data_IF_093918498655
#
_entry.id   IF_093918498655
#
_cell.length_a   1.000
_cell.length_b   1.000
_cell.length_c   1.000
_cell.angle_alpha   90.00
_cell.angle_beta   90.00
_cell.angle_gamma   90.00
#
_symmetry.space_group_name_H-M   'P 1'
#
loop_
_entity.id
_entity.type
_entity.pdbx_description
1 polymer ?
#
# COMPACT_ATOMS: atom_id res chain seq x y z
N UNK A 1 22.70 19.38 18.04
CA UNK A 1 21.64 18.63 17.87
C UNK A 1 21.42 18.06 16.78
N UNK A 2 20.62 17.02 16.43
CA UNK A 2 20.83 15.90 14.99
C UNK A 2 19.32 16.52 14.66
N UNK A 3 19.56 16.74 13.46
CA UNK A 3 18.34 16.65 12.20
C UNK A 3 17.08 15.70 12.34
N UNK A 4 17.06 14.79 13.64
CA UNK A 4 16.28 14.00 13.38
C UNK A 4 16.35 13.71 15.06
N UNK A 5 16.28 14.57 15.96
CA UNK A 5 16.15 14.37 17.26
C UNK A 5 14.23 14.92 17.01
N UNK A 6 13.08 14.06 18.09
CA UNK A 6 11.92 13.95 18.16
C UNK A 6 11.44 13.31 17.06
N UNK A 7 11.93 12.58 16.40
CA UNK A 7 11.09 11.45 15.00
C UNK A 7 10.45 10.57 15.82
N UNK A 8 11.03 10.11 17.25
CA UNK A 8 10.22 8.97 17.74
C UNK A 8 8.94 9.62 18.34
N UNK A 9 8.79 10.97 18.88
CA UNK A 9 8.11 11.75 19.29
C UNK A 9 6.67 11.68 18.38
N UNK A 10 6.82 11.93 17.26
CA UNK A 10 6.33 12.61 15.97
C UNK A 10 6.25 11.40 15.51
N UNK A 11 6.60 10.44 15.72
CA UNK A 11 5.94 9.09 14.79
C UNK A 11 4.81 8.19 15.45
N UNK A 12 4.85 8.51 17.28
CA UNK A 12 3.77 8.62 17.94
C UNK A 12 2.87 9.10 17.86
N UNK A 13 2.82 10.75 17.95
CA UNK A 13 2.14 11.25 17.43
C UNK A 13 1.36 11.10 16.37
N UNK A 14 1.75 10.49 15.25
CA UNK A 14 0.94 10.55 13.47
C UNK A 14 0.27 9.06 14.13
N UNK A 15 0.59 8.06 14.53
CA UNK A 15 -0.10 6.83 14.77
C UNK A 15 -0.88 7.03 15.82
N UNK A 16 -0.86 7.94 16.93
CA UNK A 16 -2.14 8.20 17.68
C UNK A 16 -3.46 9.59 17.01
N UNK A 17 -3.00 10.49 15.78
CA UNK A 17 -3.52 10.85 15.47
C UNK A 17 -3.99 9.93 14.07
N UNK A 18 -3.75 9.01 13.41
CA UNK A 18 -4.26 7.99 12.51
C UNK A 18 -5.01 6.99 13.09
N UNK A 19 -5.10 6.63 14.35
CA UNK A 19 -5.77 5.42 15.01
C UNK A 19 -6.58 4.26 14.43
N UNK A 20 -7.60 5.67 13.75
CA UNK A 20 -8.65 4.90 13.21
C UNK A 20 -7.96 4.72 11.69
N UNK A 21 -7.60 5.56 10.78
CA UNK A 21 -7.05 6.13 9.21
C UNK A 21 -6.01 5.05 9.19
N UNK A 22 -5.53 5.11 9.42
CA UNK A 22 -4.32 3.86 9.68
C UNK A 22 -4.65 2.37 9.66
N UNK A 23 -5.34 1.95 10.83
CA UNK A 23 -6.40 0.38 10.34
C UNK A 23 -6.74 0.48 9.10
N UNK A 24 -7.40 1.25 8.91
CA UNK A 24 -8.42 0.98 7.90
C UNK A 24 -7.61 1.18 6.50
N UNK A 25 -6.89 1.80 6.16
CA UNK A 25 -5.97 1.80 4.99
C UNK A 25 -5.38 0.52 4.74
N UNK A 26 -4.17 -0.18 5.99
CA UNK A 26 -3.78 -0.99 6.18
C UNK A 26 -4.88 -2.26 6.13
N UNK A 27 -6.25 -2.53 6.74
CA UNK A 27 -6.25 -3.30 6.36
C UNK A 27 -7.51 -3.81 5.02
N UNK A 28 -8.09 -2.39 4.88
CA UNK A 28 -9.27 -2.37 3.08
C UNK A 28 -8.57 -3.00 2.02
N UNK A 29 -7.24 -2.58 1.98
CA UNK A 29 -6.76 -3.11 0.51
C UNK A 29 -5.87 -4.14 0.76
N UNK A 30 -5.85 -4.76 1.59
CA UNK A 30 -5.22 -5.79 2.38
C UNK A 30 -6.15 -7.23 1.71
N UNK A 31 -6.76 -6.98 1.99
CA UNK A 31 -8.37 -7.95 1.97
C UNK A 31 -9.02 -8.53 0.64
N UNK A 32 -8.49 -7.05 -0.37
CA UNK A 32 -8.90 -7.31 -1.37
C UNK A 32 -8.37 -8.70 -2.09
N UNK A 33 -7.15 -8.79 -2.47
CA UNK A 33 -6.74 -10.14 -2.49
C UNK A 33 -7.04 -11.21 -2.56
N UNK A 34 -7.37 -11.94 -1.03
CA UNK A 34 -8.16 -12.88 -0.55
C UNK A 34 -9.76 -13.31 -0.68
N UNK A 35 -10.15 -12.00 -0.72
CA UNK A 35 -11.61 -11.92 -1.39
C UNK A 35 -11.52 -12.28 -3.07
N UNK A 36 -10.43 -11.85 -3.96
CA UNK A 36 -10.53 -12.61 -5.01
C UNK A 36 -10.74 -14.01 -4.99
N UNK A 37 -9.45 -14.75 -4.26
CA UNK A 37 -9.26 -16.05 -4.15
C UNK A 37 -10.89 -16.75 -3.72
N UNK A 38 -11.21 -15.97 -2.88
CA UNK A 38 -12.91 -16.91 -2.65
C UNK A 38 -13.77 -16.51 -3.94
N UNK A 39 -13.87 -15.64 -4.44
CA UNK A 39 -14.52 -15.33 -6.02
C UNK A 39 -14.08 -16.40 -7.13
N UNK A 40 -13.13 -16.42 -7.25
CA UNK A 40 -12.79 -17.25 -8.55
C UNK A 40 -12.61 -18.92 -7.93
N UNK A 41 -12.39 -19.48 -6.63
CA UNK A 41 -12.77 -21.11 -6.11
C UNK A 41 -14.46 -20.79 -6.43
N UNK A 42 -15.31 -20.17 -6.13
CA UNK A 42 -16.68 -20.25 -6.22
C UNK A 42 -17.30 -19.73 -7.60
N UNK A 43 -16.77 -19.42 -8.20
CA UNK A 43 -17.34 -18.70 -10.00
C UNK A 43 -16.62 -20.09 -10.60
N UNK A 44 -15.42 -20.10 -10.62
CA UNK A 44 -14.77 -21.10 -11.50
C UNK A 44 -14.05 -22.14 -11.01
N UNK A 45 -14.75 -23.04 -10.39
CA UNK A 45 -13.80 -24.24 -9.47
C UNK A 45 -13.39 -25.21 -10.05
N UNK A 46 -13.75 -25.63 -11.78
CA UNK A 46 -12.70 -26.48 -12.47
C UNK A 46 -11.39 -25.52 -12.80
N UNK A 47 -10.32 -26.35 -13.02
CA UNK A 47 -9.20 -25.50 -13.85
C UNK A 47 -9.71 -25.43 -15.40
N UNK A 48 -10.60 -26.08 -16.05
CA UNK A 48 -11.28 -25.71 -17.15
C UNK A 48 -12.31 -24.47 -17.27
N UNK A 49 -12.70 -24.24 -16.18
CA UNK A 49 -13.62 -23.12 -16.29
C UNK A 49 -12.73 -21.83 -15.74
N UNK A 50 -11.45 -21.51 -15.19
CA UNK A 50 -10.62 -20.81 -15.11
C UNK A 50 -9.64 -20.29 -16.45
N UNK A 51 -9.79 -21.00 -16.79
CA UNK A 51 -8.97 -21.57 -18.61
C UNK A 51 -9.98 -20.70 -19.30
N UNK A 52 -11.39 -21.24 -19.50
CA UNK A 52 -11.92 -20.34 -20.73
C UNK A 52 -12.34 -18.71 -20.00
N UNK A 53 -12.49 -18.82 -18.87
CA UNK A 53 -12.06 -17.40 -18.03
C UNK A 53 -10.90 -16.51 -18.59
N UNK A 54 -9.87 -16.90 -18.71
CA UNK A 54 -8.24 -16.80 -18.84
C UNK A 54 -9.13 -15.86 -20.63
N UNK A 55 -9.06 -16.84 -21.47
CA UNK A 55 -9.12 -17.08 -22.88
C UNK A 55 -9.77 -15.66 -23.08
N UNK A 56 -11.25 -15.72 -22.81
CA UNK A 56 -12.17 -14.99 -22.61
C UNK A 56 -11.73 -13.30 -22.74
N UNK A 57 -10.93 -13.56 -21.03
CA UNK A 57 -10.77 -12.29 -20.38
C UNK A 57 -9.18 -11.54 -21.58
N UNK A 58 -8.90 -12.20 -22.21
CA UNK A 58 -7.40 -12.03 -23.42
C UNK A 58 -7.97 -11.58 -24.81
N UNK A 59 -9.22 -11.72 -24.66
CA UNK A 59 -9.97 -10.86 -25.97
C UNK A 59 -10.80 -10.21 -25.80
N UNK A 60 -10.41 -9.42 -24.81
CA UNK A 60 -11.03 -8.38 -24.15
C UNK A 60 -10.07 -7.13 -23.78
N UNK A 61 -10.04 -6.64 -24.83
CA UNK A 61 -8.74 -5.31 -25.21
C UNK A 61 -8.83 -4.19 -24.18
N UNK A 62 -10.40 -4.12 -23.53
CA UNK A 62 -10.41 -3.16 -22.06
C UNK A 62 -9.62 -3.63 -20.66
N UNK A 63 -10.05 -5.17 -21.12
CA UNK A 63 -8.97 -5.83 -19.79
C UNK A 63 -7.65 -5.68 -19.98
N UNK A 64 -7.24 -6.01 -20.84
CA UNK A 64 -6.08 -5.98 -21.02
C UNK A 64 -5.36 -4.55 -20.52
N UNK A 65 -5.68 -3.31 -21.43
CA UNK A 65 -5.62 -2.10 -21.11
C UNK A 65 -5.64 -1.40 -19.06
N UNK A 66 -6.28 -2.07 -18.57
CA UNK A 66 -6.48 -1.83 -17.21
C UNK A 66 -5.68 -2.48 -16.02
N UNK A 67 -5.73 -3.78 -16.61
CA UNK A 67 -5.16 -4.77 -16.00
C UNK A 67 -3.19 -5.40 -16.59
N UNK A 68 -3.17 -5.53 -17.62
CA UNK A 68 -2.04 -5.88 -18.18
C UNK A 68 -2.27 -7.37 -19.07
N UNK A 69 -1.59 -7.68 -19.81
CA UNK A 69 -1.86 -8.89 -20.39
C UNK A 69 -1.74 -10.25 -19.23
N UNK A 70 -2.58 -11.02 -18.84
CA UNK A 70 -2.82 -12.25 -18.30
C UNK A 70 -1.62 -13.43 -18.99
N UNK A 71 -0.60 -14.21 -17.90
CA UNK A 71 0.18 -14.61 -18.14
C UNK A 71 -0.78 -16.16 -18.13
N UNK A 72 -1.56 -16.26 -17.85
CA UNK A 72 -2.03 -17.77 -17.74
C UNK A 72 -3.14 -17.76 -16.96
N UNK A 73 -3.60 -19.29 -16.30
CA UNK A 73 -4.49 -19.90 -16.02
C UNK A 73 -5.02 -20.13 -14.60
N UNK A 74 -3.69 -20.57 -13.76
CA UNK A 74 -3.49 -20.71 -12.36
C UNK A 74 -4.26 -19.59 -11.55
N UNK A 75 -5.20 -20.56 -10.22
CA UNK A 75 -5.60 -19.59 -9.80
C UNK A 75 -4.88 -18.03 -8.54
N UNK A 76 -3.62 -18.39 -8.36
CA UNK A 76 -2.73 -17.44 -7.95
C UNK A 76 -2.06 -16.36 -9.33
N UNK A 77 -1.88 -16.59 -10.59
CA UNK A 77 -2.38 -15.56 -11.55
C UNK A 77 -3.07 -14.70 -11.56
N UNK A 78 -4.39 -15.49 -11.63
CA UNK A 78 -5.67 -14.67 -11.86
C UNK A 78 -6.40 -13.93 -10.94
N UNK A 79 -5.70 -14.27 -9.63
CA UNK A 79 -6.29 -13.52 -8.52
C UNK A 79 -4.85 -12.45 -8.21
N UNK A 80 -4.17 -12.32 -8.59
CA UNK A 80 -2.94 -11.32 -8.50
C UNK A 80 -3.00 -10.41 -9.76
N UNK A 81 -3.55 -10.70 -10.93
CA UNK A 81 -3.78 -9.96 -12.37
C UNK A 81 -5.05 -8.93 -11.68
N UNK A 82 -6.14 -9.98 -11.01
CA UNK A 82 -6.84 -8.94 -10.46
C UNK A 82 -6.53 -8.14 -9.85
N UNK A 83 -5.96 -8.35 -8.82
CA UNK A 83 -5.44 -7.48 -7.82
C UNK A 83 -4.54 -6.30 -8.02
N UNK A 84 -4.09 -6.18 -9.48
CA UNK A 84 -3.06 -5.16 -10.07
C UNK A 84 -3.61 -3.67 -9.66
N UNK A 85 -4.57 -3.25 -9.37
CA UNK A 85 -5.28 -2.07 -8.75
C UNK A 85 -4.83 -1.97 -7.71
N UNK A 86 -4.86 -3.03 -6.47
CA UNK A 86 -4.50 -2.60 -4.78
C UNK A 86 -3.08 -2.04 -4.58
N UNK A 87 -1.76 -2.18 -5.90
CA UNK A 87 -0.77 -1.76 -5.39
C UNK A 87 -0.87 0.00 -5.67
N UNK A 88 -1.49 0.38 -6.76
CA UNK A 88 -1.89 1.82 -6.99
C UNK A 88 -2.90 2.50 -5.64
N UNK A 89 -3.78 1.41 -5.18
CA UNK A 89 -4.25 2.12 -4.04
C UNK A 89 -3.43 2.60 -3.12
N UNK A 90 -2.69 1.50 -2.56
CA UNK A 90 -1.63 1.78 -2.05
C UNK A 90 -0.92 3.01 -1.85
N UNK A 91 -0.26 3.00 -3.20
CA UNK A 91 0.48 4.16 -3.59
C UNK A 91 0.30 5.28 -3.55
N UNK A 92 -1.35 5.59 -4.06
CA UNK A 92 -2.05 7.10 -3.74
C UNK A 92 -1.60 7.15 -2.11
N UNK A 93 -2.45 6.50 -1.49
CA UNK A 93 -2.58 6.23 -0.21
C UNK A 93 -1.76 6.66 1.05
N UNK A 94 -0.34 5.99 0.47
CA UNK A 94 0.69 6.12 0.93
C UNK A 94 1.42 7.80 0.86
N UNK A 95 1.35 8.37 -0.56
CA UNK A 95 1.84 9.56 -1.07
C UNK A 95 0.77 10.45 -0.22
N UNK A 96 -0.84 10.56 -0.05
CA UNK A 96 -1.43 11.45 0.75
C UNK A 96 -1.31 11.48 2.27
N UNK A 97 -0.79 10.18 2.83
CA UNK A 97 -0.29 9.87 4.09
C UNK A 97 0.73 10.82 4.25
N UNK A 98 2.02 10.84 3.91
CA UNK A 98 3.36 11.47 3.38
C UNK A 98 2.99 13.35 3.65
N UNK A 99 2.11 13.60 2.56
CA UNK A 99 1.63 14.82 2.65
C UNK A 99 1.30 15.75 3.62
N UNK A 100 0.24 14.61 3.95
CA UNK A 100 -1.06 15.29 5.24
C UNK A 100 0.47 15.20 6.59
N UNK A 101 1.15 14.26 6.56
CA UNK A 101 1.87 14.57 7.83
C UNK A 101 3.02 15.64 7.86
N UNK A 102 2.92 16.08 6.44
CA UNK A 102 4.26 17.03 6.34
C UNK A 102 3.40 18.51 6.00
N UNK A 103 2.98 18.78 4.89
CA UNK A 103 2.80 19.90 4.50
C UNK A 103 1.34 20.63 4.91
N UNK A 104 0.57 19.55 5.21
CA UNK A 104 -0.94 20.27 6.00
C UNK A 104 -0.46 20.51 7.31
N UNK A 105 0.39 20.35 8.13
CA UNK A 105 1.11 20.69 9.43
C UNK A 105 1.53 21.98 9.40
N UNK A 106 2.47 22.17 8.19
CA UNK A 106 3.05 23.42 8.02
C UNK A 106 1.81 24.35 7.72
N UNK A 107 0.82 24.00 6.64
CA UNK A 107 0.03 25.19 6.54
C UNK A 107 -0.80 25.78 7.55
N UNK A 108 -1.28 24.56 8.30
CA UNK A 108 -1.60 25.00 9.33
C UNK A 108 -1.31 25.77 10.60
N UNK A 109 -0.06 26.03 10.59
CA UNK A 109 1.38 26.81 11.07
C UNK A 109 2.01 26.10 12.25
N UNK A 110 0.97 25.17 12.41
CA UNK A 110 1.91 24.11 13.54
C UNK A 110 3.10 23.47 13.87
N UNK A 111 3.60 23.59 12.64
CA UNK A 111 5.18 23.15 11.82
C UNK A 111 5.59 24.25 12.95
N UNK A 112 5.64 25.75 13.57
CA UNK A 112 5.84 26.43 13.82
C UNK A 112 6.36 26.66 15.49
N UNK A 113 4.72 25.81 15.84
CA UNK A 113 4.71 25.45 16.76
C UNK A 113 5.44 24.63 17.47
N UNK A 114 6.06 23.78 16.68
CA UNK A 114 6.78 21.92 16.72
C UNK A 114 8.23 22.47 16.66
N UNK A 115 8.48 23.74 16.25
CA UNK A 115 9.43 24.13 15.41
C UNK A 115 10.15 24.91 17.02
N UNK A 116 9.59 25.04 17.92
CA UNK A 116 9.84 26.00 18.84
C UNK A 116 9.07 25.16 20.26
N UNK A 117 9.88 23.75 20.02
CA UNK A 117 10.43 22.56 20.90
C UNK A 117 11.60 22.01 20.09
N UNK A 118 11.97 21.19 21.05
CA UNK A 118 13.53 20.28 20.94
C UNK A 118 13.69 19.45 19.88
N UNK A 119 13.21 19.96 18.76
CA UNK A 119 12.62 19.14 17.06
C UNK A 119 13.54 18.96 16.08
N UNK A 120 14.44 18.38 15.42
CA UNK A 120 15.03 18.56 14.04
C UNK A 120 14.14 18.66 13.12
N UNK A 121 14.80 19.19 12.26
CA UNK A 121 14.27 20.36 10.61
C UNK A 121 13.48 18.68 10.35
N UNK A 122 14.05 17.65 10.20
CA UNK A 122 14.02 16.27 9.09
C UNK A 122 13.03 15.86 10.27
N UNK A 123 12.69 15.87 11.51
CA UNK A 123 11.77 14.65 12.67
C UNK A 123 10.67 14.49 11.99
N UNK A 124 9.90 15.26 11.47
CA UNK A 124 8.07 15.51 11.11
C UNK A 124 8.83 14.69 9.83
N UNK A 125 9.12 14.83 8.78
CA UNK A 125 9.29 14.12 7.44
C UNK A 125 9.74 12.55 8.17
N UNK A 126 10.53 12.22 8.51
CA UNK A 126 10.81 11.18 8.83
C UNK A 126 10.24 10.07 9.60
N UNK A 127 9.56 11.12 10.86
CA UNK A 127 8.26 10.51 11.45
C UNK A 127 7.05 9.75 10.45
N UNK A 128 6.70 10.72 9.36
CA UNK A 128 5.94 10.53 8.09
C UNK A 128 6.03 9.72 7.26
N UNK A 129 7.61 9.20 6.68
CA UNK A 129 8.06 8.63 6.21
C UNK A 129 7.74 6.99 6.65
N UNK A 130 8.42 6.97 8.06
CA UNK A 130 8.75 6.07 9.05
C UNK A 130 7.17 5.29 9.15
N UNK A 131 6.35 5.81 9.66
CA UNK A 131 4.82 5.55 9.58
C UNK A 131 4.38 4.67 8.36
N UNK A 132 4.25 5.77 7.04
CA UNK A 132 3.36 4.80 6.34
C UNK A 132 4.63 4.31 5.72
N UNK A 133 6.13 3.68 5.83
CA UNK A 133 6.19 2.21 5.15
C UNK A 133 6.25 1.54 6.01
N UNK A 134 6.25 1.79 7.27
CA UNK A 134 5.75 0.75 8.34
C UNK A 134 4.12 -0.15 8.65
N UNK A 135 3.47 0.79 7.28
CA UNK A 135 2.05 0.83 7.39
C UNK A 135 1.90 -0.14 6.03
N UNK A 136 2.86 0.30 4.96
CA UNK A 136 2.50 -0.27 4.00
C UNK A 136 3.51 -1.73 3.53
N UNK A 137 4.58 -1.74 4.73
CA UNK A 137 4.90 -3.33 5.21
C UNK A 137 4.03 -4.01 5.42
N UNK A 138 3.70 -3.76 6.73
CA UNK A 138 2.17 -4.34 7.26
C UNK A 138 0.97 -4.96 6.06
N UNK A 139 1.08 -4.21 5.50
CA UNK A 139 -0.65 -4.29 4.74
C UNK A 139 -0.05 -5.65 3.37
N UNK A 140 1.75 -5.10 2.98
CA UNK A 140 2.13 -6.55 2.16
C UNK A 140 1.89 -7.64 2.68
N UNK A 141 2.44 -7.62 4.29
CA UNK A 141 2.77 -8.59 4.67
C UNK A 141 1.82 -9.09 5.47
N UNK A 142 0.25 -8.90 5.72
CA UNK A 142 -0.74 -9.15 5.90
C UNK A 142 -1.56 -9.99 4.61
N UNK A 143 -1.63 -9.45 3.62
CA UNK A 143 -1.74 -9.65 2.44
C UNK A 143 -1.69 -11.18 2.12
N UNK A 144 -0.24 -11.43 2.02
CA UNK A 144 0.86 -12.10 2.01
C UNK A 144 -0.03 -13.25 2.68
N UNK A 145 0.48 -13.55 3.91
CA UNK A 145 0.01 -14.28 5.32
C UNK A 145 -1.38 -14.84 4.58
N UNK A 146 -2.54 -13.81 4.41
CA UNK A 146 -4.52 -14.16 4.02
C UNK A 146 -4.26 -14.86 2.70
N UNK A 147 -3.04 -14.53 1.61
CA UNK A 147 -2.78 -15.33 0.33
C UNK A 147 -2.26 -16.73 0.62
N UNK A 148 -1.49 -17.05 1.38
CA UNK A 148 -0.93 -18.42 1.87
C UNK A 148 -2.42 -19.13 2.65
N UNK A 149 -2.66 -18.29 4.03
CA UNK A 149 -3.86 -19.06 4.52
C UNK A 149 -4.93 -19.21 3.40
N UNK A 150 -5.31 -18.87 2.18
CA UNK A 150 -6.05 -18.92 1.34
C UNK A 150 -5.47 -20.14 0.24
N UNK A 151 -4.66 -20.77 0.75
CA UNK A 151 -4.33 -22.36 0.18
C UNK A 151 -3.08 -21.75 -1.04
N UNK A 152 -2.61 -20.66 -1.39
CA UNK A 152 -1.76 -19.74 -2.41
C UNK A 152 0.05 -20.15 -1.96
N UNK A 153 0.56 -20.61 -3.24
CA UNK A 153 2.49 -20.89 -3.51
C UNK A 153 3.08 -19.48 -2.34
N UNK A 154 3.72 -20.00 -1.12
CA UNK A 154 4.11 -19.40 -0.56
C UNK A 154 5.20 -18.37 -1.05
N UNK A 155 5.60 -18.57 -2.38
CA UNK A 155 7.21 -17.53 -3.31
C UNK A 155 6.09 -16.69 -3.52
N UNK A 156 4.79 -16.97 -4.17
CA UNK A 156 4.38 -16.17 -5.07
C UNK A 156 3.44 -14.99 -3.82
N UNK A 157 3.04 -15.51 -3.06
CA UNK A 157 1.90 -14.63 -2.15
C UNK A 157 2.83 -13.49 -1.30
N UNK A 158 4.01 -13.80 -1.29
CA UNK A 158 5.19 -13.29 -0.74
C UNK A 158 5.66 -12.33 -1.59
N UNK A 159 6.15 -12.31 -2.38
CA UNK A 159 6.65 -11.64 -3.87
C UNK A 159 4.85 -10.48 -4.37
N UNK A 160 4.08 -10.98 -4.09
CA UNK A 160 2.70 -10.25 -3.82
C UNK A 160 3.10 -8.73 -3.30
N UNK A 161 2.94 -9.47 -1.89
CA UNK A 161 2.89 -8.95 -0.83
C UNK A 161 4.04 -7.57 -0.44
N UNK A 162 5.55 -8.21 -0.75
CA UNK A 162 5.98 -6.92 -0.97
C UNK A 162 6.32 -6.37 -2.09
N UNK A 163 5.83 -6.38 -3.14
CA UNK A 163 4.93 -5.40 -4.59
C UNK A 163 4.46 -4.56 -4.41
N UNK A 164 3.13 -5.03 -3.13
CA UNK A 164 2.33 -4.02 -2.29
C UNK A 164 3.33 -3.05 -1.88
N UNK A 165 4.22 -3.38 -1.05
CA UNK A 165 5.07 -2.51 -0.22
C UNK A 165 5.93 -1.78 -0.67
N UNK A 166 6.50 -1.93 -1.86
CA UNK A 166 7.46 -1.60 -2.45
C UNK A 166 6.93 -0.23 -3.21
N UNK A 167 5.15 -0.16 -3.70
CA UNK A 167 4.59 0.21 -4.33
C UNK A 167 4.29 1.73 -3.35
N UNK A 168 3.80 1.50 -2.01
CA UNK A 168 3.88 2.30 -1.13
C UNK A 168 4.95 2.75 -0.88
N UNK A 169 6.17 2.32 -0.56
CA UNK A 169 7.33 2.99 -0.16
C UNK A 169 8.07 4.24 -1.23
N UNK A 170 7.90 3.83 -2.92
CA UNK A 170 7.91 4.09 -4.05
C UNK A 170 7.14 5.38 -4.22
N UNK A 171 6.03 5.76 -3.71
CA UNK A 171 5.07 6.85 -3.40
C UNK A 171 4.85 7.26 -2.03
N UNK A 172 5.27 7.22 -1.07
CA UNK A 172 5.65 7.93 0.35
C UNK A 172 7.14 8.65 -0.53
N UNK A 173 8.11 8.38 -1.01
CA UNK A 173 8.93 8.81 -1.22
C UNK A 173 9.01 9.93 -2.31
N UNK A 174 8.02 9.65 -3.64
CA UNK A 174 7.32 10.98 -3.93
C UNK A 174 6.75 12.15 -3.22
N UNK A 175 5.82 11.68 -2.39
CA UNK A 175 5.06 12.20 -1.54
C UNK A 175 6.38 13.12 -0.19
N UNK A 176 7.25 12.51 -0.23
CA UNK A 176 8.22 13.49 0.50
C UNK A 176 9.03 14.52 -0.10
N UNK A 177 9.65 13.93 -1.67
CA UNK A 177 10.07 15.26 -2.79
C UNK A 177 8.93 16.73 -2.72
N UNK A 178 8.25 15.46 -3.45
CA UNK A 178 7.06 17.04 -3.08
C UNK A 178 6.77 17.89 -2.38
N UNK A 179 6.49 16.80 -1.21
CA UNK A 179 6.33 18.16 0.24
C UNK A 179 7.92 18.98 0.53
N UNK A 180 8.97 18.88 0.13
CA UNK A 180 9.71 19.33 0.52
C UNK A 180 10.25 20.50 -0.59
N UNK A 181 9.66 20.08 -1.69
CA UNK A 181 9.76 21.15 -3.01
C UNK A 181 9.23 22.16 -3.10
N UNK A 182 7.73 22.34 -2.50
CA UNK A 182 6.57 23.41 -2.14
C UNK A 182 6.84 23.97 -1.11
N UNK A 183 7.92 23.93 -0.01
CA UNK A 183 8.26 24.62 0.86
C UNK A 183 9.19 25.91 0.38
#
# INVERSE_FOLDING_TARGET
MSALTGTAVLARLVLRRDRVLLPVWVVLPSLAPPAFVTAFTTAYPTEQDRREYAETSLHNTAFTVVYGALDGHDLGQLVTWRAGFVPVVIALVALLTVIRHTRAEEEAGRGELVGAAVVGRHAGLAAALTVTCAAALTAGLVSALALVASGLPVGGSLAFGLGLAASGWAFAAVGAVVAQLTT
#
